data_IF_599560613352
#
_entry.id   IF_599560613352
#
_cell.length_a   1.000
_cell.length_b   1.000
_cell.length_c   1.000
_cell.angle_alpha   90.00
_cell.angle_beta   90.00
_cell.angle_gamma   90.00
#
_symmetry.space_group_name_H-M   'P 1'
#
loop_
_entity.id
_entity.type
_entity.pdbx_description
1 polymer ?
#
# COMPACT_ATOMS: atom_id res chain seq x y z
N UNK A 1 12.11 -12.46 -14.61
CA UNK A 1 12.18 -11.85 -13.61
C UNK A 1 11.12 -11.95 -12.95
N UNK A 2 10.34 -12.92 -12.31
CA UNK A 2 8.83 -12.96 -11.85
C UNK A 2 8.55 -12.14 -10.72
N UNK A 3 8.09 -10.98 -10.87
CA UNK A 3 7.91 -10.04 -9.56
C UNK A 3 6.59 -10.79 -8.79
N UNK A 4 7.18 -10.81 -7.08
CA UNK A 4 6.00 -11.52 -6.39
C UNK A 4 4.55 -10.85 -6.29
N UNK A 5 3.79 -12.24 -6.83
CA UNK A 5 2.72 -11.90 -7.14
C UNK A 5 1.93 -11.57 -5.59
N UNK A 6 1.92 -11.82 -4.62
CA UNK A 6 1.67 -11.59 -3.60
C UNK A 6 2.19 -10.04 -3.05
N UNK A 7 3.15 -9.62 -3.48
CA UNK A 7 3.19 -8.33 -2.98
C UNK A 7 2.44 -6.90 -3.93
N UNK A 8 2.57 -7.65 -5.30
CA UNK A 8 1.36 -6.98 -6.24
C UNK A 8 -0.27 -7.13 -5.42
N UNK A 9 -0.55 -7.89 -5.46
CA UNK A 9 -1.88 -8.58 -4.30
C UNK A 9 -1.87 -7.82 -3.30
N UNK A 10 -0.97 -7.05 -2.71
CA UNK A 10 -0.97 -6.33 -1.32
C UNK A 10 -1.42 -5.19 -1.28
N UNK A 11 -0.27 -4.69 -2.65
CA UNK A 11 -0.81 -3.36 -3.11
C UNK A 11 -2.21 -2.87 -3.61
N UNK A 12 -2.46 -4.07 -4.26
CA UNK A 12 -3.81 -3.60 -5.01
C UNK A 12 -5.17 -3.68 -3.90
N UNK A 13 -4.67 -4.43 -2.85
CA UNK A 13 -5.81 -4.14 -1.66
C UNK A 13 -5.48 -3.95 -0.93
N UNK A 14 -4.79 -2.90 -0.43
CA UNK A 14 -4.37 -1.41 0.95
C UNK A 14 -5.06 -0.13 -0.32
N UNK A 15 -4.65 -0.33 -1.25
CA UNK A 15 -5.62 1.12 -2.34
C UNK A 15 -6.50 0.95 -2.88
N UNK A 16 -7.31 -0.47 -3.24
CA UNK A 16 -8.67 -0.31 -4.24
C UNK A 16 -9.67 -1.77 -3.74
N UNK A 17 -9.13 -2.36 -2.53
CA UNK A 17 -9.81 -3.66 -2.65
C UNK A 17 -10.16 -3.94 -1.33
N UNK A 18 -10.32 -2.93 0.17
CA UNK A 18 -10.66 -3.68 1.36
C UNK A 18 -11.98 -3.85 1.19
N UNK A 19 -12.90 -3.17 0.08
CA UNK A 19 -14.28 -3.92 0.06
C UNK A 19 -14.31 -4.90 -1.12
N UNK A 20 -13.31 -5.67 -1.61
CA UNK A 20 -12.95 -6.79 -2.46
C UNK A 20 -12.84 -8.41 -2.10
N UNK A 21 -13.38 -8.91 -2.08
CA UNK A 21 -12.85 -10.56 -1.84
C UNK A 21 -11.73 -10.76 -2.71
N UNK A 22 -10.99 -11.79 -2.25
CA UNK A 22 -9.70 -12.57 -2.85
C UNK A 22 -9.82 -13.23 -3.76
N UNK A 23 -10.88 -13.44 -4.36
CA UNK A 23 -10.81 -13.83 -5.92
C UNK A 23 -11.09 -13.10 -6.67
N UNK A 24 -12.11 -11.39 -6.02
CA UNK A 24 -12.34 -10.58 -7.46
C UNK A 24 -10.90 -9.70 -6.81
N UNK A 25 -9.95 -10.11 -5.99
CA UNK A 25 -8.71 -9.08 -6.52
C UNK A 25 -7.52 -10.14 -7.45
N UNK A 26 -7.69 -11.33 -7.45
CA UNK A 26 -7.12 -12.19 -8.10
C UNK A 26 -7.56 -12.12 -9.72
N UNK A 27 -8.47 -11.95 -10.16
CA UNK A 27 -9.02 -11.24 -11.35
C UNK A 27 -8.92 -10.33 -11.73
N UNK A 28 -8.98 -9.21 -11.37
CA UNK A 28 -8.18 -7.48 -11.35
C UNK A 28 -6.98 -7.84 -11.55
N UNK A 29 -6.38 -8.56 -10.56
CA UNK A 29 -4.84 -8.79 -11.06
C UNK A 29 -4.65 -9.21 -12.35
N UNK A 30 -5.22 -10.44 -13.28
CA UNK A 30 -4.71 -10.68 -14.31
C UNK A 30 -5.37 -9.44 -15.67
N UNK A 31 -6.81 -8.89 -15.05
CA UNK A 31 -6.85 -7.74 -16.07
C UNK A 31 -6.26 -6.70 -16.31
N UNK A 32 -5.59 -6.66 -14.74
CA UNK A 32 -3.96 -5.72 -14.59
C UNK A 32 -2.71 -6.16 -15.48
N UNK A 33 -2.80 -7.07 -15.69
CA UNK A 33 -1.29 -8.07 -16.24
C UNK A 33 -1.76 -7.99 -17.89
N UNK A 34 -2.74 -7.94 -18.25
CA UNK A 34 -3.44 -8.58 -19.36
C UNK A 34 -3.52 -7.15 -20.46
N UNK A 35 -4.08 -6.00 -19.62
CA UNK A 35 -4.04 -4.97 -20.42
C UNK A 35 -3.29 -3.83 -20.05
N UNK A 36 -2.58 -3.17 -20.74
CA UNK A 36 -1.75 -1.62 -20.89
C UNK A 36 -2.80 -0.24 -20.17
N UNK A 37 -3.94 -0.33 -20.94
CA UNK A 37 -4.25 0.67 -20.16
C UNK A 37 -5.43 0.58 -19.53
N UNK A 38 -5.56 -0.37 -19.05
CA UNK A 38 -6.17 -0.49 -17.31
C UNK A 38 -4.77 -0.47 -16.38
N UNK A 39 -3.95 -0.61 -16.65
CA UNK A 39 -2.72 -0.38 -15.34
C UNK A 39 -2.43 0.51 -16.24
N UNK A 40 -2.06 1.75 -16.96
CA UNK A 40 -1.94 2.91 -16.94
C UNK A 40 -3.14 3.73 -15.79
N UNK A 41 -4.06 3.73 -16.27
CA UNK A 41 -5.22 4.13 -15.53
C UNK A 41 -5.10 3.62 -13.62
N UNK A 42 -4.86 2.66 -13.38
CA UNK A 42 -4.37 2.38 -12.27
C UNK A 42 -3.04 2.77 -11.44
N UNK A 43 -2.43 2.84 -12.15
CA UNK A 43 -0.78 3.64 -12.17
C UNK A 43 -1.26 5.25 -11.40
N UNK A 44 -2.29 5.91 -12.63
CA UNK A 44 -2.82 7.42 -11.94
C UNK A 44 -3.22 7.38 -10.67
N UNK A 45 -4.47 6.43 -10.65
CA UNK A 45 -4.92 6.21 -9.14
C UNK A 45 -4.14 6.28 -7.99
N UNK A 46 -3.05 5.57 -8.02
CA UNK A 46 -2.06 4.99 -6.90
C UNK A 46 -1.57 6.33 -7.06
N UNK A 47 -1.23 7.06 -7.60
CA UNK A 47 -0.21 8.14 -7.54
C UNK A 47 -1.20 9.30 -6.91
N UNK A 48 -2.44 9.31 -7.32
CA UNK A 48 -3.21 10.82 -6.33
C UNK A 48 -3.49 10.17 -4.86
N UNK A 49 -3.88 8.79 -5.07
CA UNK A 49 -3.35 8.52 -3.56
C UNK A 49 -2.61 8.42 -2.36
N UNK A 50 -1.08 8.45 -3.56
CA UNK A 50 -0.13 8.88 -2.49
C UNK A 50 -0.06 10.41 -2.34
N UNK A 51 -0.06 11.14 -3.17
CA UNK A 51 -0.40 12.75 -2.72
C UNK A 51 -1.56 13.18 -2.12
N UNK A 52 -2.35 12.54 -2.00
CA UNK A 52 -4.13 12.62 -0.92
C UNK A 52 -3.03 12.40 0.54
N UNK A 53 -2.53 11.11 0.73
CA UNK A 53 -1.82 10.83 1.74
C UNK A 53 -0.85 11.95 2.27
N UNK A 54 0.33 12.49 1.76
CA UNK A 54 1.13 13.45 1.52
C UNK A 54 0.32 14.81 2.11
N UNK A 55 -0.90 14.81 1.45
CA UNK A 55 -0.82 16.21 1.31
C UNK A 55 -2.27 16.34 2.54
N UNK A 56 -2.73 15.11 2.79
CA UNK A 56 -3.11 14.83 4.61
C UNK A 56 -1.89 14.96 5.86
N UNK A 57 -1.77 16.66 6.10
CA UNK A 57 -0.89 16.73 6.77
C UNK A 57 -0.19 15.33 8.02
N UNK A 58 0.32 14.82 8.02
CA UNK A 58 1.04 13.97 9.15
C UNK A 58 0.73 14.64 10.51
N UNK A 59 -0.35 14.17 11.39
CA UNK A 59 -0.43 14.22 12.69
C UNK A 59 0.37 13.68 12.99
N UNK A 60 1.81 14.26 13.77
CA UNK A 60 2.92 13.80 14.34
C UNK A 60 2.32 12.73 15.31
N UNK A 61 2.69 11.85 15.23
CA UNK A 61 2.39 10.99 16.31
C UNK A 61 2.61 10.93 17.26
N UNK A 62 2.20 11.00 18.30
CA UNK A 62 2.85 11.56 19.80
C UNK A 62 3.98 10.49 20.05
N UNK A 63 4.99 10.67 20.87
CA UNK A 63 6.27 9.99 21.12
C UNK A 63 5.76 8.57 21.72
N UNK A 64 4.84 8.56 22.67
CA UNK A 64 4.74 8.03 23.30
C UNK A 64 4.28 6.58 22.66
N UNK A 65 3.02 7.10 21.43
CA UNK A 65 2.91 6.10 20.76
C UNK A 65 3.52 5.64 19.71
N UNK A 66 4.43 6.39 19.20
CA UNK A 66 5.85 5.84 18.09
C UNK A 66 6.43 4.50 18.57
N UNK A 67 6.91 5.55 19.70
CA UNK A 67 7.42 4.20 20.96
C UNK A 67 6.90 3.07 21.06
N UNK A 68 5.48 2.95 21.88
CA UNK A 68 5.06 2.01 22.09
C UNK A 68 4.82 0.84 20.60
N UNK A 69 4.70 1.70 19.58
CA UNK A 69 4.33 0.96 18.33
C UNK A 69 5.62 0.11 17.89
N UNK A 70 6.61 0.99 17.79
CA UNK A 70 8.18 0.49 17.55
C UNK A 70 8.87 -0.90 18.62
N UNK A 71 8.24 -0.72 19.29
CA UNK A 71 8.67 -1.63 20.70
C UNK A 71 7.08 -3.22 20.09
N UNK A 72 6.21 -3.14 20.31
CA UNK A 72 5.19 -4.04 20.25
C UNK A 72 5.40 -4.90 18.61
N UNK A 73 6.09 -4.16 17.74
CA UNK A 73 6.67 -4.68 16.09
C UNK A 73 8.01 -5.20 15.96
N UNK A 74 8.79 -4.75 17.31
CA UNK A 74 10.18 -5.45 17.49
C UNK A 74 10.67 -4.80 15.94
N UNK A 75 10.37 -3.34 15.55
CA UNK A 75 11.23 -2.48 15.39
C UNK A 75 12.19 -1.22 15.04
N UNK A 76 12.72 -1.18 17.12
CA UNK A 76 13.02 -0.42 17.38
C UNK A 76 14.30 -0.01 16.88
N UNK A 77 15.42 -0.80 15.79
CA UNK A 77 16.30 -0.80 15.18
C UNK A 77 16.23 0.34 13.88
N UNK A 78 14.48 0.72 13.87
CA UNK A 78 14.40 1.87 12.43
C UNK A 78 13.85 2.96 13.32
N UNK A 79 13.91 3.29 14.40
CA UNK A 79 13.40 4.29 15.29
C UNK A 79 14.91 5.95 15.12
N UNK A 80 16.22 5.46 14.67
CA UNK A 80 17.01 6.50 14.29
C UNK A 80 16.76 6.70 12.97
N UNK A 81 16.17 6.52 12.12
CA UNK A 81 16.28 6.37 10.77
C UNK A 81 15.11 7.45 10.28
N UNK A 82 14.60 8.53 10.81
CA UNK A 82 13.18 9.50 10.89
C UNK A 82 14.09 10.53 11.12
#
# INVERSE_FOLDING_TARGET
MAKNINEQIKLISEHLCDDLDADACKELIDVLKTSKDCRVYFDTVKKTVVLCKEKECPEDLPEDINQRLFEKLGLEKFKDAQ
#
